data_IF_634928073611
#
_entry.id   IF_634928073611
#
_cell.length_a   1.000
_cell.length_b   1.000
_cell.length_c   1.000
_cell.angle_alpha   90.00
_cell.angle_beta   90.00
_cell.angle_gamma   90.00
#
_symmetry.space_group_name_H-M   'P 1'
#
loop_
_entity.id
_entity.type
_entity.pdbx_description
1 polymer ?
#
# COMPACT_ATOMS: atom_id res chain seq x y z
N UNK A 1 -14.13 -22.15 7.26
CA UNK A 1 -15.08 -21.46 6.74
C UNK A 1 -14.25 -20.33 6.47
N UNK A 2 -13.52 -20.60 5.30
CA UNK A 2 -12.39 -19.29 4.82
C UNK A 2 -13.60 -18.02 4.14
N UNK A 3 -13.66 -17.25 4.60
CA UNK A 3 -13.82 -15.46 4.64
C UNK A 3 -13.89 -14.98 3.46
N UNK A 4 -14.62 -14.92 1.97
CA UNK A 4 -13.98 -14.34 1.25
C UNK A 4 -13.68 -12.70 1.26
N UNK A 5 -12.00 -12.44 1.02
CA UNK A 5 -11.80 -11.46 1.08
C UNK A 5 -12.52 -10.09 0.21
N UNK A 6 -13.20 -9.19 0.20
CA UNK A 6 -14.22 -8.76 -0.40
C UNK A 6 -13.52 -7.31 -1.23
N UNK A 7 -13.17 -7.85 -2.60
CA UNK A 7 -12.30 -7.07 -3.42
C UNK A 7 -11.80 -5.93 -3.60
N UNK A 8 -10.32 -6.09 -3.39
CA UNK A 8 -9.74 -5.37 -3.25
C UNK A 8 -9.25 -3.79 -3.86
N UNK A 9 -8.49 -2.63 -4.00
CA UNK A 9 -8.27 -2.08 -4.74
C UNK A 9 -7.72 -2.65 -6.30
N UNK A 10 -8.63 -1.66 -7.10
CA UNK A 10 -8.10 -2.66 -8.83
C UNK A 10 -6.46 -1.80 -9.02
N UNK A 11 -5.77 -2.77 -8.33
CA UNK A 11 -4.48 -2.96 -8.94
C UNK A 11 -4.15 -3.22 -10.79
N UNK A 12 -3.93 -2.37 -11.32
CA UNK A 12 -4.31 -3.26 -12.89
C UNK A 12 -3.17 -4.52 -12.98
N UNK A 13 -3.95 -5.31 -13.49
CA UNK A 13 -3.40 -7.01 -13.80
C UNK A 13 -2.07 -6.51 -14.84
N UNK A 14 -0.89 -7.43 -14.00
CA UNK A 14 0.41 -7.20 -14.58
C UNK A 14 0.31 -8.46 -15.35
N UNK A 15 0.21 -8.43 -16.93
CA UNK A 15 0.35 -9.32 -18.15
C UNK A 15 2.19 -9.99 -17.76
N UNK A 16 2.85 -8.99 -17.31
CA UNK A 16 4.46 -9.72 -17.11
C UNK A 16 4.43 -10.63 -16.34
N UNK A 17 5.87 -11.48 -16.05
CA UNK A 17 5.73 -12.79 -15.14
C UNK A 17 6.41 -11.78 -14.08
N UNK A 18 6.79 -11.02 -13.56
CA UNK A 18 6.93 -10.78 -12.69
C UNK A 18 6.22 -9.26 -11.51
N UNK A 19 6.54 -9.64 -10.39
CA UNK A 19 5.81 -8.66 -8.98
C UNK A 19 6.60 -7.51 -9.35
N UNK A 20 4.83 -5.89 -9.10
CA UNK A 20 5.83 -4.77 -9.03
C UNK A 20 6.26 -4.77 -7.36
N UNK A 21 7.12 -3.56 -7.41
CA UNK A 21 7.31 -3.01 -6.11
C UNK A 21 6.19 -2.79 -5.04
N UNK A 22 4.97 -2.46 -5.92
CA UNK A 22 4.09 -2.33 -5.16
C UNK A 22 3.50 -3.63 -4.55
N UNK A 23 3.09 -4.64 -5.36
CA UNK A 23 3.01 -5.96 -5.35
C UNK A 23 3.66 -6.86 -4.21
N UNK A 24 4.79 -6.71 -4.49
CA UNK A 24 5.75 -7.29 -3.29
C UNK A 24 5.62 -6.92 -1.99
N UNK A 25 5.23 -5.59 -2.09
CA UNK A 25 5.17 -4.84 -0.25
C UNK A 25 3.86 -5.29 0.02
N UNK A 26 2.59 -5.29 -0.57
CA UNK A 26 1.03 -6.11 -0.32
C UNK A 26 1.59 -7.35 0.62
N UNK A 27 2.39 -8.24 -0.49
CA UNK A 27 2.61 -9.35 -0.05
C UNK A 27 3.24 -9.58 1.31
N UNK A 28 4.49 -8.41 1.62
CA UNK A 28 5.06 -8.48 3.21
C UNK A 28 3.59 -8.15 4.22
N UNK A 29 2.85 -7.17 3.87
CA UNK A 29 1.50 -6.36 4.81
C UNK A 29 0.95 -7.70 5.27
N UNK A 30 0.92 -8.62 3.78
CA UNK A 30 -0.21 -9.52 4.26
C UNK A 30 0.28 -10.89 5.45
N UNK A 31 1.73 -11.30 5.22
CA UNK A 31 2.30 -11.90 6.16
C UNK A 31 2.61 -10.95 7.38
N UNK A 32 2.51 -9.63 7.78
CA UNK A 32 2.76 -9.03 9.13
C UNK A 32 1.04 -9.40 9.45
N UNK A 33 0.06 -9.27 8.81
CA UNK A 33 -1.27 -9.49 9.20
C UNK A 33 -1.50 -10.93 9.67
N UNK A 34 -0.97 -12.25 8.81
CA UNK A 34 -1.03 -13.20 9.25
C UNK A 34 0.11 -14.12 9.24
N UNK A 35 1.02 -14.12 10.09
CA UNK A 35 2.29 -14.71 10.05
C UNK A 35 2.43 -16.14 9.90
N UNK A 36 1.48 -17.00 10.40
CA UNK A 36 1.00 -18.50 10.48
C UNK A 36 1.38 -18.53 8.91
N UNK A 37 0.68 -17.81 8.18
CA UNK A 37 0.56 -17.87 7.01
C UNK A 37 2.10 -18.34 5.95
N UNK A 38 1.68 -19.58 5.53
CA UNK A 38 2.65 -20.22 4.77
C UNK A 38 3.00 -19.59 3.58
N UNK A 39 4.30 -19.71 3.20
CA UNK A 39 4.93 -19.17 1.73
C UNK A 39 4.07 -20.03 0.60
N UNK A 40 3.09 -21.21 0.82
CA UNK A 40 2.54 -21.31 -0.55
C UNK A 40 1.25 -20.87 -0.34
N UNK A 41 0.42 -20.81 0.65
CA UNK A 41 -0.49 -19.80 1.06
C UNK A 41 -0.69 -18.10 0.31
N UNK A 42 0.21 -17.79 0.71
CA UNK A 42 0.88 -16.62 0.41
C UNK A 42 0.93 -16.54 -0.96
N UNK A 43 1.63 -17.53 -1.93
CA UNK A 43 1.37 -16.99 -3.20
C UNK A 43 0.44 -17.41 -3.96
N UNK A 44 -0.65 -18.37 -3.50
CA UNK A 44 -2.28 -18.57 -3.83
C UNK A 44 -2.99 -16.87 -3.43
N UNK A 45 -2.38 -16.67 -2.47
CA UNK A 45 -2.85 -15.40 -2.32
C UNK A 45 -2.49 -13.93 -3.17
N UNK A 46 -1.65 -13.93 -3.24
CA UNK A 46 -0.81 -13.33 -4.35
C UNK A 46 -1.28 -13.15 -5.52
N UNK A 47 -1.58 -14.62 -6.20
CA UNK A 47 -2.28 -15.14 -7.47
C UNK A 47 -3.80 -14.05 -7.33
N UNK A 48 -4.19 -14.33 -6.52
CA UNK A 48 -5.81 -13.94 -6.76
C UNK A 48 -6.01 -12.89 -6.33
N UNK A 49 -5.19 -11.76 -5.66
CA UNK A 49 -5.41 -10.97 -4.95
C UNK A 49 -4.81 -9.97 -6.66
N UNK A 50 -3.96 -9.95 -7.14
CA UNK A 50 -3.11 -9.67 -8.31
C UNK A 50 -3.38 -9.68 -9.91
N UNK A 51 -4.28 -11.21 -10.00
CA UNK A 51 -5.06 -11.45 -11.09
C UNK A 51 -4.01 -12.30 -11.82
N UNK A 52 -2.84 -12.75 -11.52
CA UNK A 52 -1.93 -13.31 -11.93
C UNK A 52 -2.39 -14.69 -12.76
N UNK A 53 -1.63 -14.95 -13.51
CA UNK A 53 -1.76 -15.88 -14.33
C UNK A 53 -1.58 -17.49 -13.58
N UNK A 54 -0.05 -16.96 -12.96
CA UNK A 54 0.24 -18.24 -12.10
C UNK A 54 0.56 -17.25 -10.75
N UNK A 55 1.28 -18.38 -9.71
CA UNK A 55 1.17 -18.04 -8.55
C UNK A 55 2.46 -17.86 -8.18
N UNK A 56 3.07 -16.85 -7.21
CA UNK A 56 4.94 -16.51 -7.22
C UNK A 56 5.39 -17.65 -6.92
N UNK A 57 6.50 -18.05 -6.73
CA UNK A 57 7.07 -19.33 -6.57
C UNK A 57 7.27 -18.93 -5.21
N UNK A 58 7.65 -20.23 -4.45
CA UNK A 58 8.15 -20.37 -2.59
C UNK A 58 9.35 -19.46 -2.74
N UNK A 59 10.43 -20.11 -3.69
CA UNK A 59 11.31 -18.98 -3.54
C UNK A 59 11.09 -17.58 -3.53
N UNK A 60 10.55 -17.00 -4.56
CA UNK A 60 9.98 -15.35 -4.48
C UNK A 60 9.50 -14.86 -3.33
N UNK A 61 8.41 -15.60 -3.02
CA UNK A 61 7.77 -15.09 -1.74
C UNK A 61 8.81 -15.29 -0.30
N UNK A 62 9.79 -16.14 -0.42
CA UNK A 62 11.21 -15.96 0.68
C UNK A 62 11.70 -15.11 0.52
N UNK A 63 12.22 -14.75 -1.03
CA UNK A 63 12.91 -13.45 -1.22
C UNK A 63 12.34 -12.38 -0.75
N UNK A 64 11.19 -12.21 -1.28
CA UNK A 64 10.53 -11.01 -1.03
C UNK A 64 10.47 -10.41 0.72
N UNK A 65 10.41 -11.96 1.37
CA UNK A 65 10.82 -11.78 2.62
C UNK A 65 11.86 -11.04 3.02
N UNK A 66 12.68 -11.37 2.53
CA UNK A 66 14.69 -11.40 3.09
C UNK A 66 14.73 -10.03 2.53
N UNK A 67 14.26 -9.82 1.39
CA UNK A 67 14.65 -7.94 0.53
C UNK A 67 13.48 -7.13 1.20
N UNK A 68 12.73 -6.92 2.60
CA UNK A 68 11.24 -6.77 2.52
C UNK A 68 12.16 -4.98 2.87
N UNK A 69 13.32 -4.87 3.70
CA UNK A 69 13.39 -3.45 4.08
C UNK A 69 14.08 -2.54 2.50
N UNK A 70 14.58 -3.55 1.75
CA UNK A 70 15.12 -3.04 0.29
C UNK A 70 14.00 -3.13 -0.17
N UNK A 71 12.44 -3.30 -0.33
CA UNK A 71 11.20 -3.40 -0.72
C UNK A 71 10.54 -2.40 -0.40
N UNK A 72 11.09 -2.09 0.76
CA UNK A 72 10.40 -0.68 1.57
C UNK A 72 10.93 0.62 1.02
N UNK A 73 11.85 0.63 1.03
CA UNK A 73 13.03 1.85 0.88
C UNK A 73 12.63 2.25 -0.92
N UNK A 74 12.84 0.60 -1.77
CA UNK A 74 12.37 0.98 -3.25
C UNK A 74 11.26 1.42 -3.34
N UNK A 75 10.27 1.07 -2.74
CA UNK A 75 8.73 1.66 -2.89
C UNK A 75 9.32 3.45 -2.71
N UNK A 76 9.87 3.45 -1.82
CA UNK A 76 9.71 5.17 -1.30
C UNK A 76 10.31 6.24 -2.10
N UNK A 77 11.16 5.46 -2.87
CA UNK A 77 12.00 5.85 -3.97
C UNK A 77 11.29 5.65 -5.35
N UNK A 78 10.17 5.65 -5.54
CA UNK A 78 9.29 6.00 -6.97
C UNK A 78 9.91 6.69 -8.04
N UNK A 79 10.91 6.41 -8.82
CA UNK A 79 11.19 8.09 -9.39
C UNK A 79 9.59 7.77 -10.93
N UNK A 80 10.10 9.30 -10.78
CA UNK A 80 8.62 9.39 -12.16
C UNK A 80 9.42 9.24 -13.19
N UNK A 81 8.15 8.76 -14.59
CA UNK A 81 8.58 8.43 -16.07
C UNK A 81 9.87 9.87 -16.30
N UNK A 82 9.40 11.03 -15.58
CA UNK A 82 10.63 12.43 -15.38
C UNK A 82 12.09 11.42 -14.90
N UNK A 83 12.35 10.87 -14.57
CA UNK A 83 13.75 10.61 -13.91
C UNK A 83 13.62 10.74 -12.62
N UNK A 84 12.78 11.93 -11.89
CA UNK A 84 12.83 12.49 -10.61
C UNK A 84 12.60 11.28 -9.42
N UNK A 85 13.71 11.40 -8.74
CA UNK A 85 13.66 10.43 -7.37
C UNK A 85 11.97 10.97 -6.68
N UNK A 86 10.93 10.07 -6.09
CA UNK A 86 9.99 10.76 -5.09
C UNK A 86 10.72 10.69 -3.64
N UNK A 87 11.65 11.88 -3.70
CA UNK A 87 11.23 11.62 -2.08
C UNK A 87 10.34 12.07 -1.23
N UNK A 88 9.69 11.39 -0.51
CA UNK A 88 8.76 11.57 0.79
C UNK A 88 9.49 12.51 1.90
N UNK A 89 8.35 13.25 1.92
CA UNK A 89 9.19 14.56 3.24
C UNK A 89 9.30 13.95 4.70
N UNK A 90 8.16 13.25 4.90
CA UNK A 90 8.13 11.79 5.82
C UNK A 90 7.47 10.93 5.34
N UNK A 91 8.37 9.76 5.46
CA UNK A 91 8.27 8.22 4.90
C UNK A 91 7.62 7.72 5.64
N UNK A 92 7.65 8.32 7.07
CA UNK A 92 6.62 7.67 7.88
C UNK A 92 5.16 7.91 8.16
N UNK A 93 5.19 9.11 7.96
CA UNK A 93 3.38 9.42 7.99
C UNK A 93 2.62 8.81 6.98
N UNK A 94 3.44 8.44 5.12
CA UNK A 94 2.90 7.95 4.22
C UNK A 94 2.90 6.70 4.58
N UNK A 95 3.30 5.83 5.28
CA UNK A 95 3.48 4.45 5.72
C UNK A 95 2.29 4.42 6.53
N UNK A 96 1.85 5.03 7.70
CA UNK A 96 0.90 5.21 8.29
C UNK A 96 -0.41 5.45 7.98
N UNK A 97 -0.08 6.44 6.81
CA UNK A 97 -1.04 6.99 6.17
C UNK A 97 -1.85 6.16 4.98
N UNK A 98 -1.08 4.67 4.57
CA UNK A 98 -0.77 3.72 3.01
C UNK A 98 -1.75 2.45 4.58
N UNK A 99 -1.54 2.16 5.51
CA UNK A 99 -2.08 1.19 6.40
C UNK A 99 -3.15 1.73 6.61
N UNK A 100 -3.65 3.03 7.44
CA UNK A 100 -4.57 3.53 7.46
C UNK A 100 -6.06 3.44 6.74
N UNK A 101 -5.01 3.82 5.40
CA UNK A 101 -6.56 3.87 4.53
C UNK A 101 -6.17 2.23 4.14
N UNK A 102 -5.62 1.12 4.69
CA UNK A 102 -6.10 -0.05 3.88
C UNK A 102 -7.04 -0.63 4.70
N UNK A 103 -7.14 -0.32 6.00
CA UNK A 103 -7.77 -1.19 7.34
C UNK A 103 -8.75 -0.32 6.81
N UNK A 104 -9.34 1.06 6.24
CA UNK A 104 -10.63 1.56 6.10
C UNK A 104 -11.45 1.44 4.68
N UNK A 105 -10.34 0.27 3.65
CA UNK A 105 -11.05 -0.07 2.76
C UNK A 105 -11.49 -1.34 2.82
N UNK A 106 -11.04 -1.99 3.55
CA UNK A 106 -11.15 -3.46 4.23
C UNK A 106 -12.25 -3.64 5.32
N UNK A 107 -12.62 -2.64 5.76
CA UNK A 107 -13.81 -2.17 6.60
C UNK A 107 -15.33 -1.37 5.66
N UNK A 108 -15.09 -1.68 4.56
CA UNK A 108 -15.78 -0.80 3.51
C UNK A 108 -16.11 0.47 4.29
N UNK A 109 -15.55 1.30 5.00
CA UNK A 109 -15.43 2.51 5.44
C UNK A 109 -15.33 4.08 4.37
N UNK A 110 -16.31 4.90 3.93
CA UNK A 110 -16.19 5.94 3.33
C UNK A 110 -15.12 6.66 3.60
N UNK A 111 -14.40 6.88 3.05
CA UNK A 111 -12.66 7.83 3.58
C UNK A 111 -13.21 8.94 2.98
N UNK A 112 -13.67 9.85 4.31
CA UNK A 112 -13.75 11.37 3.57
C UNK A 112 -12.33 12.09 4.24
N UNK A 113 -12.22 13.53 2.97
CA UNK A 113 -10.57 14.11 3.22
C UNK A 113 -10.60 14.59 4.29
N UNK A 114 -11.55 14.59 5.47
CA UNK A 114 -11.47 15.29 7.01
C UNK A 114 -11.17 14.44 7.58
N UNK A 115 -11.60 12.64 7.48
CA UNK A 115 -11.11 12.01 8.45
C UNK A 115 -9.53 11.47 8.00
N UNK A 116 -8.77 11.52 7.33
CA UNK A 116 -7.67 11.17 6.10
C UNK A 116 -6.31 12.28 6.81
N UNK A 117 -7.01 13.69 6.43
CA UNK A 117 -6.22 14.73 7.28
C UNK A 117 -6.34 15.08 9.04
N UNK A 118 -6.96 14.54 9.39
CA UNK A 118 -7.05 14.45 10.89
C UNK A 118 -6.15 13.71 11.77
N UNK A 119 -6.10 12.39 11.01
CA UNK A 119 -5.15 10.97 11.51
C UNK A 119 -3.82 11.28 10.60
N UNK A 120 -3.65 12.02 9.49
CA UNK A 120 -1.83 12.74 9.11
C UNK A 120 -1.76 13.77 10.36
N UNK A 121 -2.78 14.82 11.11
CA UNK A 121 -2.37 15.71 11.43
C UNK A 121 -1.59 15.30 13.23
N UNK A 122 -2.66 13.71 13.82
CA UNK A 122 -2.01 13.04 14.67
C UNK A 122 -0.79 12.48 14.62
N UNK A 123 -0.72 11.90 13.43
CA UNK A 123 0.66 11.13 13.04
C UNK A 123 1.84 12.08 13.45
N UNK A 124 1.47 12.90 12.22
CA UNK A 124 2.40 14.20 12.65
C UNK A 124 2.82 14.76 14.06
N UNK A 125 2.13 15.13 14.65
CA UNK A 125 2.38 15.40 15.77
C UNK A 125 2.57 14.48 16.82
N UNK A 126 2.58 13.08 16.45
CA UNK A 126 3.44 11.96 17.45
C UNK A 126 5.48 12.16 16.74
N UNK A 127 5.45 12.39 16.22
CA UNK A 127 6.99 12.64 15.63
C UNK A 127 7.63 13.61 15.69
N UNK A 128 8.80 13.07 16.50
CA UNK A 128 9.54 14.43 17.26
C UNK A 128 10.46 15.23 16.48
N UNK A 129 10.71 15.05 15.35
CA UNK A 129 11.23 15.88 14.30
C UNK A 129 10.24 15.67 13.22
N UNK A 130 9.36 16.16 13.24
CA UNK A 130 8.54 16.41 11.69
C UNK A 130 8.78 17.45 11.08
N UNK A 131 9.44 17.15 9.87
CA UNK A 131 9.61 18.18 8.57
C UNK A 131 8.58 19.31 8.29
N UNK A 132 8.95 20.22 8.19
CA UNK A 132 7.81 21.22 8.04
C UNK A 132 6.74 20.89 6.40
N UNK A 133 5.89 19.94 7.17
CA UNK A 133 5.00 19.31 5.79
C UNK A 133 3.44 20.01 5.72
N UNK A 134 3.20 20.95 5.02
CA UNK A 134 1.95 21.36 5.29
C UNK A 134 0.48 20.39 4.42
N UNK A 135 -0.05 20.04 5.60
CA UNK A 135 -0.85 18.84 5.13
C UNK A 135 -2.04 19.13 4.80
N UNK A 136 -2.27 19.98 3.75
CA UNK A 136 -2.91 20.54 2.57
C UNK A 136 -4.18 19.75 1.76
N UNK A 137 -5.23 19.85 1.45
CA UNK A 137 -6.26 18.96 0.73
C UNK A 137 -5.52 18.82 -0.61
N UNK A 138 -4.54 19.52 -1.39
CA UNK A 138 -3.78 18.92 -2.51
C UNK A 138 -2.50 17.64 -1.65
N UNK A 139 -2.25 17.92 -1.47
CA UNK A 139 -0.90 17.23 -0.44
C UNK A 139 -1.53 15.43 -0.50
N UNK A 140 -3.27 15.57 0.56
CA UNK A 140 -3.79 14.54 0.36
C UNK A 140 -3.98 13.61 -0.49
N UNK A 141 -4.47 14.69 -1.82
CA UNK A 141 -5.00 14.89 -2.93
C UNK A 141 -4.08 13.63 -4.17
N UNK A 142 -2.52 13.89 -3.68
CA UNK A 142 -1.36 13.22 -4.17
C UNK A 142 -1.30 12.05 -3.32
N UNK A 143 -1.10 12.39 -2.30
CA UNK A 143 -0.92 10.81 -1.33
C UNK A 143 -2.22 9.74 -2.24
N UNK A 144 -3.40 10.15 -2.18
CA UNK A 144 -4.68 9.48 -2.33
C UNK A 144 -4.56 8.42 -3.67
N UNK A 145 -3.92 9.98 -4.49
CA UNK A 145 -3.79 9.09 -5.56
C UNK A 145 -2.88 8.14 -6.47
N UNK A 146 -1.44 8.59 -5.39
CA UNK A 146 -0.22 7.78 -5.26
C UNK A 146 -0.56 5.93 -4.47
N UNK A 147 -1.55 5.67 -3.50
CA UNK A 147 -2.04 4.68 -3.19
C UNK A 147 -3.21 4.21 -3.53
N UNK A 148 -3.63 4.86 -4.87
CA UNK A 148 -4.45 4.21 -6.12
C UNK A 148 -6.05 3.85 -5.64
N UNK A 149 -6.19 5.21 -4.52
CA UNK A 149 -7.44 5.90 -3.88
C UNK A 149 -8.20 6.85 -4.64
N UNK A 150 -9.22 6.47 -5.03
CA UNK A 150 -10.51 7.48 -5.47
C UNK A 150 -11.32 8.08 -4.47
N UNK A 151 -11.32 9.48 -4.46
CA UNK A 151 -12.89 9.41 -3.29
C UNK A 151 -13.89 8.73 -4.42
N UNK A 152 -14.40 8.11 -3.83
CA UNK A 152 -16.09 7.95 -4.11
C UNK A 152 -16.87 8.81 -4.30
N UNK A 153 -17.16 9.79 -5.37
CA UNK A 153 -18.08 10.96 -5.15
C UNK A 153 -18.76 10.12 -5.35
N UNK A 154 -19.90 10.29 -4.42
CA UNK A 154 -21.50 9.72 -4.06
C UNK A 154 -21.66 10.91 -5.22
N UNK A 155 -22.29 10.18 -6.11
CA UNK A 155 -23.19 11.25 -6.76
C UNK A 155 -24.50 11.43 -6.02
N UNK A 156 -24.71 12.36 -5.58
CA UNK A 156 -26.47 13.25 -5.46
C UNK A 156 -26.81 13.42 -7.07
#
# INVERSE_FOLDING_TARGET
MFAASPHPPKIKPNKGKWLTVQQKYEVILQHQRHPSMSCSKLAEWARREFGLQDPPSRKTVRLIHKTADAIRKKRLDTKTTKGKTRCFKCPTLELEQGWFVGICNAQYACLSRRLLLSKAKKVMACISDAPPLKLSSRWLSKVMGRHGLRLRTMHG
#
